data_IF_119736552140
#
_entry.id   IF_119736552140
#
_cell.length_a   1.000
_cell.length_b   1.000
_cell.length_c   1.000
_cell.angle_alpha   90.00
_cell.angle_beta   90.00
_cell.angle_gamma   90.00
#
_symmetry.space_group_name_H-M   'P 1'
#
loop_
_entity.id
_entity.type
_entity.pdbx_description
1 polymer ?
#
# COMPACT_ATOMS: atom_id res chain seq x y z
N UNK A 1 1.25 35.08 19.15
CA UNK A 1 3.02 34.39 19.10
C UNK A 1 2.58 33.05 17.77
N UNK A 2 2.78 33.26 16.41
CA UNK A 2 3.33 32.37 15.82
C UNK A 2 4.24 30.82 15.99
N UNK A 3 4.02 30.29 16.42
CA UNK A 3 5.20 29.26 17.43
C UNK A 3 5.17 28.33 16.10
N UNK A 4 6.69 27.66 15.67
CA UNK A 4 7.26 27.07 14.88
C UNK A 4 6.24 25.99 14.61
N UNK A 5 5.55 25.35 15.66
CA UNK A 5 4.95 24.21 15.73
C UNK A 5 3.98 23.99 14.33
N UNK A 6 3.46 25.75 13.97
CA UNK A 6 2.04 25.63 13.23
C UNK A 6 2.85 25.15 11.68
N UNK A 7 3.30 25.87 11.20
CA UNK A 7 4.29 25.89 9.94
C UNK A 7 4.94 24.71 9.42
N UNK A 8 5.24 23.58 10.34
CA UNK A 8 5.42 21.96 10.35
C UNK A 8 4.09 21.60 9.58
N UNK A 9 3.08 22.33 10.55
CA UNK A 9 1.83 21.47 10.04
C UNK A 9 0.92 21.93 9.18
N UNK A 10 1.45 22.92 8.68
CA UNK A 10 0.54 23.83 7.19
C UNK A 10 1.51 22.95 6.25
N UNK A 11 2.32 22.63 6.26
CA UNK A 11 3.45 21.86 5.14
C UNK A 11 2.92 20.40 4.96
N UNK A 12 2.85 19.71 5.95
CA UNK A 12 2.04 18.23 6.25
C UNK A 12 0.95 18.57 5.73
N UNK A 13 -0.20 19.05 6.16
CA UNK A 13 -1.17 19.47 5.59
C UNK A 13 -1.13 20.10 3.96
N UNK A 14 -0.58 20.22 3.55
CA UNK A 14 -0.44 20.87 1.98
C UNK A 14 0.31 19.87 1.64
N UNK A 15 1.31 18.85 1.88
CA UNK A 15 1.84 17.38 1.13
C UNK A 15 0.85 16.67 0.93
N UNK A 16 0.04 16.21 1.97
CA UNK A 16 -1.29 15.72 2.34
C UNK A 16 -2.22 15.70 0.89
N UNK A 17 -2.58 17.18 1.19
CA UNK A 17 -3.47 17.43 -0.21
C UNK A 17 -3.12 17.44 -1.62
N UNK A 18 -1.80 17.90 -1.90
CA UNK A 18 -1.18 17.79 -3.07
C UNK A 18 -0.69 15.75 -3.66
N UNK A 19 -0.15 14.70 -2.41
CA UNK A 19 -0.65 13.51 -2.95
C UNK A 19 -1.85 12.91 -3.21
N UNK A 20 -2.72 13.46 -2.58
CA UNK A 20 -4.51 13.38 -2.97
C UNK A 20 -5.09 13.82 -4.44
N UNK A 21 -4.17 14.51 -5.10
CA UNK A 21 -4.42 14.89 -6.65
C UNK A 21 -3.47 14.36 -7.21
N UNK A 22 -2.31 13.57 -6.77
CA UNK A 22 -1.53 12.37 -7.55
C UNK A 22 -0.01 13.08 -7.75
N UNK A 23 0.47 13.77 -7.15
CA UNK A 23 1.54 14.50 -7.03
C UNK A 23 2.44 13.60 -6.05
N UNK A 24 3.43 13.60 -6.50
CA UNK A 24 4.69 12.64 -6.21
C UNK A 24 5.42 13.52 -4.82
N UNK A 25 5.82 13.17 -3.87
CA UNK A 25 6.50 13.43 -2.91
C UNK A 25 7.48 13.97 -3.09
N UNK A 26 8.88 13.82 -3.69
CA UNK A 26 9.39 14.31 -4.70
C UNK A 26 9.56 15.56 -4.79
N UNK A 27 8.64 15.43 -5.99
CA UNK A 27 8.12 16.75 -6.85
C UNK A 27 7.98 17.75 -5.88
N UNK A 28 6.82 17.55 -4.62
CA UNK A 28 6.66 18.52 -3.82
C UNK A 28 7.30 18.82 -2.85
N UNK A 29 8.68 18.21 -2.37
CA UNK A 29 10.17 18.44 -1.69
C UNK A 29 11.14 19.99 -2.78
N UNK A 30 10.74 19.43 -3.97
CA UNK A 30 11.79 20.32 -4.90
C UNK A 30 10.98 21.78 -4.77
N UNK A 31 9.84 21.67 -5.26
CA UNK A 31 8.92 23.13 -5.21
C UNK A 31 8.48 23.68 -4.33
N UNK A 32 8.34 23.37 -3.10
CA UNK A 32 8.65 23.90 -1.62
C UNK A 32 10.22 24.32 -1.49
N UNK A 33 11.00 23.45 -2.08
CA UNK A 33 12.92 23.90 -1.50
C UNK A 33 12.87 25.69 -2.41
N UNK A 34 12.46 25.04 -4.18
CA UNK A 34 12.60 26.00 -4.48
C UNK A 34 11.64 27.39 -4.17
N UNK A 35 9.97 27.81 -3.19
CA UNK A 35 9.75 28.68 -2.62
C UNK A 35 10.63 29.48 -1.78
N UNK A 36 11.09 28.95 -1.05
CA UNK A 36 12.79 29.25 -0.65
C UNK A 36 12.00 28.37 0.99
N UNK A 37 11.28 27.42 1.07
CA UNK A 37 11.37 26.63 2.11
C UNK A 37 12.82 26.40 2.79
N UNK A 38 13.02 26.39 4.08
CA UNK A 38 14.39 25.39 4.57
C UNK A 38 13.83 24.07 4.38
N UNK A 39 14.92 23.24 3.85
CA UNK A 39 15.26 21.66 3.32
C UNK A 39 14.66 21.36 4.52
N UNK A 40 15.33 21.95 5.53
CA UNK A 40 15.01 20.69 6.70
C UNK A 40 13.46 20.50 7.38
N UNK A 41 12.99 21.71 6.99
CA UNK A 41 11.57 21.71 7.60
C UNK A 41 10.78 20.51 6.60
N UNK A 42 10.83 21.06 5.65
CA UNK A 42 9.90 20.04 4.11
C UNK A 42 10.53 18.99 4.17
N UNK A 43 12.05 18.73 4.85
CA UNK A 43 12.19 16.98 5.04
C UNK A 43 11.44 16.33 6.06
N UNK A 44 11.29 17.09 7.10
CA UNK A 44 10.54 17.01 8.38
C UNK A 44 9.02 16.90 8.51
N UNK A 45 8.31 17.62 7.16
CA UNK A 45 7.15 17.34 7.05
C UNK A 45 6.66 16.57 5.94
N UNK A 46 7.87 16.24 5.18
CA UNK A 46 7.70 14.74 4.41
C UNK A 46 7.62 13.29 5.44
N UNK A 47 8.24 13.51 6.41
CA UNK A 47 8.23 12.27 7.41
C UNK A 47 7.14 12.12 8.24
N UNK A 48 6.36 13.11 8.04
CA UNK A 48 5.05 13.08 9.07
C UNK A 48 4.18 12.79 8.74
N UNK A 49 4.10 13.77 7.19
CA UNK A 49 3.06 13.33 6.36
C UNK A 49 3.01 11.84 5.64
N UNK A 50 4.27 11.38 5.55
CA UNK A 50 3.99 9.55 5.18
C UNK A 50 3.56 8.76 6.00
N UNK A 51 4.34 9.24 7.62
CA UNK A 51 3.54 8.73 8.87
C UNK A 51 2.33 8.87 8.93
N UNK A 52 1.38 9.97 8.62
CA UNK A 52 0.23 9.95 8.73
C UNK A 52 -0.41 9.22 7.64
N UNK A 53 -0.03 8.90 6.47
CA UNK A 53 -0.70 8.59 4.90
C UNK A 53 -0.79 6.83 5.40
N UNK A 54 0.61 6.64 6.14
CA UNK A 54 0.49 4.97 6.44
C UNK A 54 -0.59 4.20 7.21
N UNK A 55 -0.68 5.58 8.36
CA UNK A 55 -1.53 5.14 9.17
C UNK A 55 -2.93 5.27 8.79
N UNK A 56 -3.54 6.18 7.75
CA UNK A 56 -4.41 6.14 7.08
C UNK A 56 -4.21 4.63 5.85
N UNK A 57 -3.77 4.46 5.90
CA UNK A 57 -3.96 3.38 4.73
C UNK A 57 -4.16 2.49 4.91
N UNK A 58 -5.14 1.91 4.40
CA UNK A 58 -6.49 0.47 4.47
C UNK A 58 -5.50 -0.84 4.48
N UNK A 59 -5.06 -1.26 6.02
CA UNK A 59 -4.68 -2.69 6.03
C UNK A 59 -4.97 -3.54 5.49
N UNK A 60 -4.62 -4.02 4.14
CA UNK A 60 -4.82 -4.77 3.81
C UNK A 60 -4.82 -6.49 3.83
N UNK A 61 -6.07 -6.82 5.08
CA UNK A 61 -6.65 -7.93 5.47
C UNK A 61 -6.42 -9.06 3.84
N UNK A 62 -5.70 -9.52 3.46
CA UNK A 62 -5.68 -10.55 2.84
C UNK A 62 -5.34 -11.33 3.28
N UNK A 63 -6.73 -12.81 3.23
CA UNK A 63 -6.62 -14.16 4.13
C UNK A 63 -5.24 -14.51 3.53
N UNK A 64 -4.61 -15.05 4.33
CA UNK A 64 -3.54 -15.95 3.93
C UNK A 64 -4.13 -17.12 2.89
N UNK A 65 -3.86 -17.12 1.62
CA UNK A 65 -4.68 -18.25 0.29
C UNK A 65 -3.44 -19.47 0.65
N UNK A 66 -4.04 -20.16 1.70
CA UNK A 66 -3.11 -21.45 1.59
C UNK A 66 -3.54 -22.29 0.44
N UNK A 67 -2.35 -22.48 -0.77
CA UNK A 67 -2.49 -23.29 -1.66
C UNK A 67 -1.99 -24.68 -1.53
N UNK A 68 -2.53 -25.39 -1.55
CA UNK A 68 -2.55 -26.78 -1.10
C UNK A 68 -2.51 -27.67 -2.80
N UNK A 69 -0.84 -27.56 -3.03
CA UNK A 69 -0.27 -28.86 -4.19
C UNK A 69 -0.61 -29.72 -3.39
N UNK A 70 -1.13 -31.21 -3.96
CA UNK A 70 -1.11 -32.31 -3.79
C UNK A 70 -0.16 -32.76 -4.52
N UNK A 71 1.59 -32.95 -3.64
CA UNK A 71 2.60 -33.59 -4.32
C UNK A 71 2.69 -34.67 -4.61
N UNK A 72 2.39 -35.79 -5.48
CA UNK A 72 2.53 -37.21 -5.40
C UNK A 72 3.82 -37.77 -5.16
N UNK A 73 4.19 -38.87 -4.80
CA UNK A 73 5.21 -39.74 -4.23
C UNK A 73 6.48 -39.21 -5.06
N UNK A 74 6.38 -38.81 -6.55
CA UNK A 74 7.41 -38.78 -7.53
C UNK A 74 7.49 -36.76 -8.20
N UNK A 75 6.88 -36.30 -7.12
CA UNK A 75 6.49 -34.98 -7.27
C UNK A 75 6.41 -34.78 -8.34
N UNK A 76 5.51 -35.26 -9.43
CA UNK A 76 4.03 -34.61 -10.36
C UNK A 76 2.71 -34.31 -9.69
N UNK A 77 2.29 -33.02 -10.21
CA UNK A 77 0.89 -32.55 -10.31
C UNK A 77 -0.01 -33.90 -10.80
N UNK A 78 -0.71 -34.47 -9.71
CA UNK A 78 -2.13 -35.19 -10.39
C UNK A 78 -3.47 -34.26 -10.63
N UNK A 79 -3.54 -34.44 -11.87
CA UNK A 79 -5.06 -33.94 -12.11
C UNK A 79 -5.97 -35.22 -11.54
N UNK A 80 -7.08 -35.02 -11.06
CA UNK A 80 -7.92 -35.71 -10.24
C UNK A 80 -9.23 -35.92 -11.52
N UNK A 81 -9.09 -37.01 -12.28
CA UNK A 81 -10.03 -37.40 -13.37
C UNK A 81 -11.27 -37.50 -12.44
N UNK A 82 -12.55 -37.58 -12.95
CA UNK A 82 -13.62 -38.10 -12.52
C UNK A 82 -13.90 -38.83 -12.31
N UNK A 83 -14.22 -39.65 -11.30
CA UNK A 83 -14.36 -40.96 -11.07
C UNK A 83 -15.64 -41.57 -11.85
N UNK A 84 -15.30 -42.64 -12.87
CA UNK A 84 -15.89 -43.32 -13.71
C UNK A 84 -17.68 -43.64 -13.44
N UNK A 85 -17.71 -44.15 -12.01
CA UNK A 85 -18.77 -44.55 -11.51
C UNK A 85 -19.98 -43.05 -11.75
N UNK A 86 -19.45 -41.58 -11.59
CA UNK A 86 -20.34 -40.50 -11.42
C UNK A 86 -21.14 -40.63 -12.59
N UNK A 87 -21.21 -41.54 -14.15
CA UNK A 87 -21.75 -41.66 -15.37
C UNK A 87 -21.99 -42.65 -15.11
N UNK A 88 -22.34 -43.52 -13.99
CA UNK A 88 -23.48 -44.88 -14.20
C UNK A 88 -24.24 -45.00 -13.17
N UNK A 89 -24.42 -43.97 -12.35
CA UNK A 89 -25.12 -43.59 -11.16
C UNK A 89 -25.89 -42.14 -11.28
N UNK A 90 -26.25 -41.52 -12.74
CA UNK A 90 -27.03 -40.65 -13.18
C UNK A 90 -27.31 -39.58 -12.34
N UNK A 91 -26.38 -38.97 -11.52
CA UNK A 91 -26.39 -38.16 -10.56
C UNK A 91 -25.38 -37.16 -11.19
N UNK A 92 -25.74 -36.58 -12.13
CA UNK A 92 -25.95 -34.99 -12.79
C UNK A 92 -26.32 -34.25 -11.87
#
# INVERSE_FOLDING_TARGET
MVGIGNRVNELVNYLKKNVKKGYTMDSLKWALIEQGYLRVQVERAIELATKELADEAPKLKEKPKITYEVIGEHNQPMEIKKPWWKKLFGMD
#
